data_IF_093361544333
#
_entry.id   IF_093361544333
#
_cell.length_a   1.000
_cell.length_b   1.000
_cell.length_c   1.000
_cell.angle_alpha   90.00
_cell.angle_beta   90.00
_cell.angle_gamma   90.00
#
_symmetry.space_group_name_H-M   'P 1'
#
loop_
_entity.id
_entity.type
_entity.pdbx_description
1 polymer ?
#
# COMPACT_ATOMS: atom_id res chain seq x y z
N UNK A 1 39.39 66.22 16.68
CA UNK A 1 38.02 65.87 15.02
C UNK A 1 37.61 64.47 15.58
N UNK A 2 36.36 64.57 15.92
CA UNK A 2 35.51 63.17 16.41
C UNK A 2 35.83 61.94 15.27
N UNK A 3 35.93 60.75 15.88
CA UNK A 3 34.33 59.70 16.31
C UNK A 3 35.22 58.25 15.96
N UNK A 4 34.98 57.23 16.82
CA UNK A 4 33.55 56.13 16.76
C UNK A 4 34.86 55.18 17.23
N UNK A 5 34.65 54.27 17.41
CA UNK A 5 33.76 53.06 18.29
C UNK A 5 33.27 51.25 17.03
N UNK A 6 33.53 50.50 17.71
CA UNK A 6 32.92 49.33 17.56
C UNK A 6 33.88 48.48 16.18
N UNK A 7 33.81 47.53 15.81
CA UNK A 7 33.09 45.63 15.85
C UNK A 7 33.83 44.85 16.36
N UNK A 8 33.61 44.32 17.32
CA UNK A 8 34.27 42.93 17.45
C UNK A 8 33.29 42.07 17.34
N UNK A 9 33.62 41.34 15.76
CA UNK A 9 32.57 40.03 15.26
C UNK A 9 33.13 38.84 15.81
N UNK A 10 32.89 38.55 16.87
CA UNK A 10 32.56 36.82 17.22
C UNK A 10 31.36 36.01 16.17
N UNK A 11 32.58 35.55 15.09
CA UNK A 11 31.63 34.71 13.87
C UNK A 11 30.88 33.21 15.48
N UNK A 12 30.44 32.92 16.06
CA UNK A 12 30.34 31.76 16.53
C UNK A 12 29.27 30.98 14.94
N UNK A 13 30.49 29.45 14.65
CA UNK A 13 30.30 28.60 14.37
C UNK A 13 29.27 27.66 14.65
N UNK A 14 27.78 28.10 14.05
CA UNK A 14 26.92 26.61 13.89
C UNK A 14 27.23 25.03 13.10
N UNK A 15 27.73 24.59 14.17
CA UNK A 15 28.07 23.34 13.75
C UNK A 15 26.45 22.67 13.43
N UNK A 16 26.20 22.23 12.10
CA UNK A 16 24.71 21.65 11.67
C UNK A 16 25.59 20.29 12.24
N UNK A 17 24.44 19.37 13.29
CA UNK A 17 24.84 18.11 13.45
C UNK A 17 23.69 17.61 12.14
N UNK A 18 24.34 16.85 10.76
CA UNK A 18 23.59 16.00 9.91
C UNK A 18 23.26 14.73 11.09
N UNK A 19 22.56 14.84 11.60
CA UNK A 19 21.79 13.77 11.88
C UNK A 19 21.13 12.57 10.50
N UNK A 20 22.15 11.51 10.30
CA UNK A 20 21.54 10.40 9.15
C UNK A 20 20.46 9.84 9.47
N UNK A 21 19.17 10.34 8.65
CA UNK A 21 18.27 9.66 8.88
C UNK A 21 17.95 7.96 8.56
N UNK A 22 18.38 7.06 9.29
CA UNK A 22 18.60 5.89 8.78
C UNK A 22 17.10 5.64 8.79
N UNK A 23 16.90 5.44 7.07
CA UNK A 23 15.95 4.88 6.66
C UNK A 23 16.24 2.99 7.04
N UNK A 24 15.65 2.90 8.09
CA UNK A 24 15.44 1.58 8.53
C UNK A 24 14.89 0.91 7.28
N UNK A 25 15.83 -0.03 6.40
CA UNK A 25 14.67 -0.98 5.48
C UNK A 25 14.64 -2.27 6.34
N UNK A 26 13.57 -2.27 7.10
CA UNK A 26 13.23 -3.43 7.06
C UNK A 26 13.57 -4.25 6.85
N UNK A 27 14.27 -5.30 7.02
CA UNK A 27 14.90 -6.88 6.70
C UNK A 27 13.90 -7.47 6.64
N UNK A 28 13.13 -8.41 4.96
CA UNK A 28 11.72 -8.82 5.98
C UNK A 28 12.10 -10.14 6.29
N UNK A 29 11.39 -10.24 7.19
CA UNK A 29 10.73 -11.63 8.21
C UNK A 29 10.58 -12.50 7.69
N UNK A 30 10.59 -13.51 8.16
CA UNK A 30 11.25 -14.68 7.26
C UNK A 30 10.01 -15.67 6.76
N UNK A 31 9.17 -14.71 5.70
CA UNK A 31 7.59 -14.60 4.88
C UNK A 31 7.54 -13.66 3.65
N UNK A 32 8.96 -14.08 3.13
CA UNK A 32 9.01 -12.88 1.73
C UNK A 32 7.49 -12.95 1.02
N UNK A 33 6.98 -13.63 0.37
CA UNK A 33 5.61 -13.89 -0.18
C UNK A 33 4.55 -13.21 0.83
N UNK A 34 4.20 -13.38 1.92
CA UNK A 34 3.41 -12.68 2.62
C UNK A 34 3.50 -11.26 2.32
N UNK A 35 4.46 -11.00 2.39
CA UNK A 35 5.00 -9.14 2.73
C UNK A 35 5.10 -8.96 1.61
N UNK A 36 5.22 -9.75 0.40
CA UNK A 36 4.83 -8.86 -1.03
C UNK A 36 3.57 -8.89 -1.15
N UNK A 37 2.31 -9.81 -1.06
CA UNK A 37 1.23 -10.09 -1.06
C UNK A 37 0.56 -8.30 -0.22
N UNK A 38 1.01 -8.71 0.75
CA UNK A 38 0.75 -7.53 1.73
C UNK A 38 0.44 -5.96 1.06
N UNK A 39 2.26 -6.00 0.33
CA UNK A 39 2.80 -4.74 -0.68
C UNK A 39 1.60 -4.18 -1.76
N UNK A 40 1.34 -5.22 -2.35
CA UNK A 40 0.44 -5.78 -3.59
C UNK A 40 -1.03 -4.83 -2.94
N UNK A 41 -1.80 -5.62 -2.00
CA UNK A 41 -2.71 -5.59 -1.38
C UNK A 41 -3.08 -3.93 -1.21
N UNK A 42 -2.17 -3.28 -0.75
CA UNK A 42 -2.23 -2.01 0.11
C UNK A 42 -2.16 -0.83 -1.48
N UNK A 43 -1.33 -1.27 -2.41
CA UNK A 43 -0.95 -0.74 -3.37
C UNK A 43 -2.61 -0.75 -3.89
N UNK A 44 -3.38 -2.21 -4.39
CA UNK A 44 -4.20 -1.95 -5.21
C UNK A 44 -5.32 -1.44 -3.94
N UNK A 45 -5.30 -1.19 -2.88
CA UNK A 45 -6.56 -0.41 -1.86
C UNK A 45 -6.38 0.71 -2.23
N UNK A 46 -5.33 1.55 -2.65
CA UNK A 46 -4.69 2.93 -2.62
C UNK A 46 -5.33 3.43 -4.37
N UNK A 47 -5.40 2.57 -5.29
CA UNK A 47 -5.86 2.61 -6.58
C UNK A 47 -7.61 2.58 -6.75
N UNK A 48 -7.76 1.83 -6.02
CA UNK A 48 -9.40 1.71 -5.78
C UNK A 48 -10.03 3.38 -5.20
N UNK A 49 -9.46 3.91 -3.70
CA UNK A 49 -10.05 4.58 -2.82
C UNK A 49 -9.04 6.13 -3.05
N UNK A 50 -9.06 6.15 -4.12
CA UNK A 50 -8.61 8.00 -4.48
C UNK A 50 -9.70 8.65 -4.96
N UNK A 51 -11.03 8.63 -4.36
CA UNK A 51 -12.04 9.55 -4.33
C UNK A 51 -12.96 9.75 -5.63
N UNK A 52 -13.31 8.81 -6.05
CA UNK A 52 -14.24 8.52 -7.48
C UNK A 52 -15.73 9.19 -6.63
N UNK A 53 -16.14 10.19 -8.32
CA UNK A 53 -17.34 10.96 -8.33
C UNK A 53 -18.79 10.32 -8.41
N UNK A 54 -18.31 9.49 -9.28
CA UNK A 54 -18.99 8.20 -9.98
C UNK A 54 -19.83 7.41 -9.11
N UNK A 55 -21.15 7.89 -8.84
CA UNK A 55 -21.73 6.60 -7.96
C UNK A 55 -22.00 4.92 -7.99
N UNK A 56 -22.29 4.45 -9.39
CA UNK A 56 -21.84 3.52 -9.59
C UNK A 56 -20.30 2.36 -9.26
N UNK A 57 -19.59 3.39 -10.09
CA UNK A 57 -17.97 2.31 -10.12
C UNK A 57 -17.49 2.74 -8.02
N UNK A 58 -18.07 3.85 -7.47
CA UNK A 58 -17.76 3.62 -6.22
C UNK A 58 -18.52 3.23 -5.46
N UNK A 59 -19.64 2.24 -5.54
CA UNK A 59 -19.82 1.21 -4.76
C UNK A 59 -19.43 0.06 -5.09
N UNK A 60 -18.92 -0.58 -6.77
CA UNK A 60 -17.89 -1.46 -6.91
C UNK A 60 -16.19 -1.58 -5.99
N UNK A 61 -16.41 0.03 -6.07
CA UNK A 61 -14.72 0.10 -5.39
C UNK A 61 -14.72 0.19 -3.99
N UNK A 62 -15.58 0.64 -3.13
CA UNK A 62 -15.87 0.46 -1.70
C UNK A 62 -15.46 -1.38 -1.59
N UNK A 63 -16.68 -1.97 -2.26
CA UNK A 63 -17.18 -3.33 -2.11
C UNK A 63 -15.75 -4.11 -2.41
N UNK A 64 -14.91 -4.08 -3.15
CA UNK A 64 -14.15 -4.51 -3.48
C UNK A 64 -12.84 -3.72 -2.41
N UNK A 65 -12.79 -3.03 -2.22
CA UNK A 65 -12.14 -1.98 -0.93
C UNK A 65 -12.14 -2.85 0.37
N UNK A 66 -13.46 -3.46 0.70
CA UNK A 66 -13.65 -4.16 1.91
C UNK A 66 -13.02 -5.82 1.77
N UNK A 67 -13.34 -6.49 0.36
CA UNK A 67 -12.80 -7.16 0.43
C UNK A 67 -10.66 -7.47 0.41
N UNK A 68 -10.34 -6.23 0.02
CA UNK A 68 -8.98 -6.38 0.07
C UNK A 68 -8.52 -5.94 1.68
N UNK A 69 -9.61 -5.21 2.24
CA UNK A 69 -9.08 -4.72 4.18
C UNK A 69 -9.20 -6.64 4.55
N UNK A 70 -10.18 -6.91 4.41
CA UNK A 70 -10.57 -8.45 4.80
C UNK A 70 -8.95 -9.40 4.66
N UNK A 71 -8.80 -9.67 3.68
CA UNK A 71 -7.32 -10.12 3.08
C UNK A 71 -6.39 -9.98 3.82
N UNK A 72 -6.21 -8.47 3.82
CA UNK A 72 -5.03 -7.54 4.75
C UNK A 72 -4.93 -7.98 6.14
N UNK A 73 -6.18 -8.27 6.63
CA UNK A 73 -6.45 -8.60 8.12
C UNK A 73 -5.72 -10.09 8.28
N UNK A 74 -6.58 -10.54 7.55
CA UNK A 74 -6.22 -12.54 7.49
C UNK A 74 -4.98 -12.90 7.49
N UNK A 75 -4.20 -12.21 6.30
CA UNK A 75 -2.71 -12.33 6.39
C UNK A 75 -1.96 -11.86 7.65
N UNK A 76 -2.42 -10.80 8.32
CA UNK A 76 -1.98 -10.24 10.00
C UNK A 76 -2.19 -10.80 10.61
N UNK A 77 -3.09 -11.55 10.74
CA UNK A 77 -3.53 -12.46 11.64
C UNK A 77 -2.58 -13.95 11.23
N UNK A 78 -2.52 -14.49 10.13
CA UNK A 78 -1.79 -15.61 9.97
C UNK A 78 -0.24 -15.60 10.03
N UNK A 79 0.23 -14.73 10.81
CA UNK A 79 1.38 -15.24 11.68
C UNK A 79 2.38 -13.53 11.19
N UNK A 80 2.01 -12.59 10.24
CA UNK A 80 3.18 -11.67 10.28
C UNK A 80 2.15 -10.15 9.88
N UNK A 81 2.58 -9.62 11.65
CA UNK A 81 2.43 -7.92 11.51
C UNK A 81 3.55 -7.35 10.81
N UNK A 82 3.41 -6.89 9.52
CA UNK A 82 4.74 -6.04 9.08
C UNK A 82 4.68 -4.63 9.84
N UNK A 83 3.58 -4.24 10.77
CA UNK A 83 4.02 -3.14 11.80
C UNK A 83 3.09 -2.07 11.03
N UNK A 84 2.75 -2.11 9.49
CA UNK A 84 1.95 -1.56 8.68
C UNK A 84 0.72 -1.58 8.72
N UNK A 85 -0.28 -0.12 9.12
CA UNK A 85 -1.61 -0.42 8.94
C UNK A 85 -1.96 -0.68 7.36
N UNK A 86 -3.34 -0.04 7.33
CA UNK A 86 -4.58 -0.03 5.98
C UNK A 86 -4.30 1.01 5.40
N UNK A 87 -4.07 2.26 6.78
CA UNK A 87 -3.83 3.44 5.96
C UNK A 87 -2.58 4.45 6.01
N UNK A 88 -1.83 3.43 5.87
CA UNK A 88 -0.43 3.83 6.02
C UNK A 88 -0.36 4.15 4.35
N UNK A 89 0.11 5.73 3.87
CA UNK A 89 0.62 5.89 2.89
C UNK A 89 1.06 5.24 1.86
N UNK A 90 0.90 4.82 0.97
CA UNK A 90 1.17 4.59 -0.05
C UNK A 90 1.10 4.51 -1.08
N UNK A 91 2.68 4.71 -1.58
CA UNK A 91 2.79 5.75 -3.12
C UNK A 91 2.25 5.33 -4.29
N UNK A 92 1.37 5.67 -4.95
CA UNK A 92 0.64 5.04 -5.99
C UNK A 92 0.97 6.14 -7.47
N UNK A 93 0.63 6.18 -8.31
CA UNK A 93 0.81 7.25 -9.44
C UNK A 93 -0.73 7.58 -9.90
N UNK A 94 -0.99 9.12 -9.18
CA UNK A 94 -2.17 9.26 -8.94
C UNK A 94 -2.93 9.96 -10.21
N UNK A 95 -1.58 10.02 -11.33
CA UNK A 95 -2.18 10.63 -12.24
C UNK A 95 -2.76 9.82 -13.50
N UNK A 96 -2.79 8.55 -13.15
CA UNK A 96 -3.41 7.43 -13.65
C UNK A 96 -5.15 7.85 -13.97
N UNK A 97 -5.43 7.04 -15.33
CA UNK A 97 -7.22 6.88 -16.14
C UNK A 97 -7.45 6.06 -15.19
N UNK A 98 -9.23 6.53 -14.69
CA UNK A 98 -10.07 5.49 -14.58
C UNK A 98 -9.51 4.07 -14.46
N UNK A 99 -9.93 3.51 -16.10
CA UNK A 99 -9.70 2.34 -16.66
C UNK A 99 -8.31 1.47 -16.38
N UNK A 100 -7.04 2.49 -16.20
CA UNK A 100 -5.39 2.35 -16.08
C UNK A 100 -5.61 1.86 -14.34
N UNK A 101 -6.57 2.69 -13.66
CA UNK A 101 -6.14 2.30 -11.84
C UNK A 101 -6.95 0.93 -11.51
N UNK A 102 -7.80 0.53 -12.38
CA UNK A 102 -8.97 -0.34 -12.12
C UNK A 102 -7.59 -2.03 -12.69
N UNK A 103 -7.32 -1.72 -14.20
CA UNK A 103 -6.16 -2.29 -14.87
C UNK A 103 -5.19 -2.48 -13.57
N UNK A 104 -4.22 -1.91 -13.22
CA UNK A 104 -3.44 -1.64 -12.22
C UNK A 104 -4.03 -2.60 -10.57
N UNK A 105 -4.97 -2.26 -10.52
CA UNK A 105 -5.79 -2.99 -9.18
C UNK A 105 -5.74 -4.37 -9.64
N UNK A 106 -5.72 -4.78 -10.48
CA UNK A 106 -5.99 -6.12 -10.91
C UNK A 106 -4.73 -6.85 -11.18
N UNK A 107 -4.21 -6.13 -11.90
CA UNK A 107 -2.94 -6.40 -12.13
C UNK A 107 -2.17 -6.87 -9.53
N UNK A 108 -2.25 -5.94 -9.59
CA UNK A 108 -1.51 -5.97 -7.55
C UNK A 108 -2.45 -7.37 -7.55
N UNK A 109 -3.74 -7.53 -6.85
CA UNK A 109 -4.81 -8.43 -6.89
C UNK A 109 -4.26 -9.67 -7.56
N UNK A 110 -3.99 -10.02 -8.66
CA UNK A 110 -3.24 -11.09 -8.83
C UNK A 110 -2.12 -11.43 -9.02
N UNK A 111 -1.15 -10.83 -8.50
CA UNK A 111 0.32 -10.74 -7.80
C UNK A 111 0.02 -11.45 -6.54
N UNK A 112 -1.10 -10.48 -5.33
CA UNK A 112 -0.67 -11.24 -4.32
C UNK A 112 -1.12 -12.43 -4.27
N UNK A 113 -2.50 -13.06 -5.34
CA UNK A 113 -2.97 -14.64 -5.22
C UNK A 113 -1.76 -15.04 -5.51
N UNK A 114 -0.95 -14.92 -6.09
CA UNK A 114 0.20 -16.20 -6.54
C UNK A 114 1.11 -15.87 -5.31
N UNK A 115 1.25 -14.83 -5.11
CA UNK A 115 2.24 -14.86 -3.62
C UNK A 115 1.98 -15.40 -2.69
N UNK A 116 0.57 -15.20 -2.52
CA UNK A 116 -0.05 -16.24 -1.37
C UNK A 116 0.04 -17.79 -1.91
N UNK A 117 -0.49 -18.25 -3.15
CA UNK A 117 -0.33 -19.55 -3.43
C UNK A 117 1.08 -20.18 -3.37
N UNK A 118 1.97 -19.32 -3.66
CA UNK A 118 3.08 -19.70 -3.61
C UNK A 118 4.06 -19.43 -2.49
N UNK A 119 3.22 -19.01 -0.99
CA UNK A 119 3.86 -18.89 0.32
C UNK A 119 3.97 -20.09 1.02
N UNK A 120 5.38 -19.39 2.17
CA UNK A 120 5.87 -20.28 2.77
C UNK A 120 5.24 -21.37 3.62
N UNK A 121 5.04 -22.41 3.61
CA UNK A 121 3.89 -22.87 4.30
C UNK A 121 3.83 -23.52 5.76
N UNK A 122 3.39 -22.86 6.35
CA UNK A 122 2.99 -22.48 7.94
C UNK A 122 1.98 -22.99 8.44
N UNK A 123 2.23 -24.18 8.80
CA UNK A 123 0.59 -25.18 9.33
C UNK A 123 -0.36 -24.31 9.62
N UNK A 124 0.14 -22.86 11.16
CA UNK A 124 -1.22 -22.45 11.73
C UNK A 124 -1.71 -21.01 10.41
N UNK A 125 -0.93 -20.66 9.50
CA UNK A 125 -1.79 -19.63 8.65
C UNK A 125 -2.43 -20.66 7.45
N UNK A 126 -2.49 -21.74 7.20
CA UNK A 126 -2.87 -22.18 5.87
C UNK A 126 -4.74 -21.86 5.99
N UNK A 127 -5.40 -21.93 7.24
CA UNK A 127 -6.55 -21.86 6.80
C UNK A 127 -7.19 -20.42 6.19
N UNK A 128 -6.31 -19.35 7.55
CA UNK A 128 -6.69 -17.76 6.81
C UNK A 128 -5.37 -17.62 5.68
N UNK A 129 -4.82 -18.01 5.28
CA UNK A 129 -4.48 -17.74 3.96
C UNK A 129 -5.21 -18.03 2.82
N UNK A 130 -5.46 -19.20 2.78
CA UNK A 130 -7.16 -19.68 1.96
C UNK A 130 -8.55 -18.85 1.80
N UNK A 131 -8.60 -18.82 2.69
CA UNK A 131 -9.50 -17.69 2.90
C UNK A 131 -9.24 -16.30 2.42
N UNK A 132 -7.97 -15.86 2.91
CA UNK A 132 -7.16 -14.27 2.22
C UNK A 132 -7.21 -14.33 0.34
N UNK A 133 -7.00 -15.28 0.37
CA UNK A 133 -6.66 -16.17 -1.48
C UNK A 133 -8.37 -15.63 -1.92
N UNK A 134 -9.52 -16.63 -1.27
CA UNK A 134 -10.71 -15.81 -1.30
C UNK A 134 -10.81 -14.63 -1.86
N UNK A 135 -10.86 -14.13 -0.47
CA UNK A 135 -11.17 -12.81 -0.58
C UNK A 135 -10.48 -11.63 -1.79
N UNK A 136 -9.56 -11.75 -2.45
CA UNK A 136 -8.81 -11.75 -3.31
C UNK A 136 -9.66 -11.84 -4.70
N UNK A 137 -10.19 -13.46 -4.98
CA UNK A 137 -10.53 -13.42 -6.12
C UNK A 137 -11.79 -12.95 -5.97
N UNK A 138 -12.91 -12.41 -5.01
CA UNK A 138 -14.07 -11.53 -4.93
C UNK A 138 -13.46 -10.34 -5.40
N UNK A 139 -12.47 -9.77 -4.90
CA UNK A 139 -11.94 -8.05 -5.05
C UNK A 139 -12.01 -8.08 -6.54
N UNK A 140 -11.41 -8.97 -6.93
CA UNK A 140 -10.31 -9.10 -8.24
C UNK A 140 -11.92 -9.28 -9.58
N UNK A 141 -12.51 -10.34 -9.19
CA UNK A 141 -14.10 -10.25 -9.63
C UNK A 141 -15.18 -8.97 -9.87
N UNK A 142 -14.81 -8.20 -8.84
CA UNK A 142 -15.34 -6.38 -8.88
C UNK A 142 -14.64 -5.68 -9.28
N UNK A 143 -13.50 -5.60 -9.35
CA UNK A 143 -12.80 -4.97 -9.56
C UNK A 143 -12.88 -4.82 -11.12
N UNK A 144 -12.82 -5.97 -11.86
CA UNK A 144 -12.91 -6.29 -13.06
C UNK A 144 -14.07 -6.44 -13.82
N UNK A 145 -15.31 -6.27 -13.16
CA UNK A 145 -16.92 -5.80 -13.63
C UNK A 145 -16.93 -4.24 -13.90
N UNK A 146 -16.38 -3.06 -12.94
CA UNK A 146 -16.02 -2.25 -12.82
C UNK A 146 -15.04 -1.48 -14.07
N UNK A 147 -13.64 -2.47 -14.12
CA UNK A 147 -12.87 -1.93 -15.15
C UNK A 147 -14.10 -2.44 -16.56
N UNK A 148 -15.04 -3.27 -16.82
CA UNK A 148 -15.55 -3.29 -18.14
C UNK A 148 -16.54 -2.43 -18.02
N UNK A 149 -17.37 -2.08 -16.89
CA UNK A 149 -18.50 -1.00 -16.76
C UNK A 149 -17.73 0.08 -17.17
N UNK A 150 -16.74 0.87 -16.79
CA UNK A 150 -16.05 2.25 -17.37
C UNK A 150 -15.24 1.96 -18.32
N UNK A 151 -15.70 0.89 -19.28
CA UNK A 151 -14.64 0.96 -20.63
C UNK A 151 -15.81 1.20 -21.94
N UNK A 152 -16.92 1.14 -21.15
CA UNK A 152 -18.15 1.37 -22.22
C UNK A 152 -19.08 2.93 -22.30
N UNK A 153 -18.19 3.64 -21.33
CA UNK A 153 -18.78 5.42 -21.25
C UNK A 153 -17.49 6.12 -21.98
#
# INVERSE_FOLDING_TARGET
MFSKVRLMILTAGFVAAAVPMTVQADVPGPHPAYLHALSDLRAARHYLNDGWAWGPVKHDDNEAVHHIDAAINMIKEASIDDGKGLNDPFHIDTGLSPHDRFRKANELLAAAHRDLEHAEDVPQARQLRNRAIGEIDYAHTIVDNANRTAHWE
#
